data_IF_538935196317
#
_entry.id   IF_538935196317
#
_cell.length_a   1.000
_cell.length_b   1.000
_cell.length_c   1.000
_cell.angle_alpha   90.00
_cell.angle_beta   90.00
_cell.angle_gamma   90.00
#
_symmetry.space_group_name_H-M   'P 1'
#
loop_
_entity.id
_entity.type
_entity.pdbx_description
1 polymer ?
#
# COMPACT_ATOMS: atom_id res chain seq x y z
N UNK A 1 50.23 -2.56 -49.90
CA UNK A 1 50.09 -3.97 -50.36
C UNK A 1 48.98 -4.80 -49.54
N UNK A 2 47.30 -4.45 -50.31
CA UNK A 2 47.00 -5.72 -51.09
C UNK A 2 46.17 -6.52 -50.44
N UNK A 3 44.84 -6.55 -50.59
CA UNK A 3 43.39 -6.70 -51.16
C UNK A 3 42.34 -6.92 -49.92
N UNK A 4 41.04 -6.43 -51.39
CA UNK A 4 40.62 -6.25 -51.34
C UNK A 4 39.56 -7.40 -51.34
N UNK A 5 38.70 -8.57 -50.73
CA UNK A 5 37.38 -9.46 -51.76
C UNK A 5 36.07 -9.39 -51.08
N UNK A 6 35.32 -8.83 -51.93
CA UNK A 6 33.78 -8.93 -51.72
C UNK A 6 33.30 -10.12 -52.48
N UNK A 7 31.90 -10.58 -51.59
CA UNK A 7 31.21 -11.27 -52.44
C UNK A 7 29.84 -11.18 -51.51
N UNK A 8 28.90 -11.02 -52.11
CA UNK A 8 27.79 -11.09 -53.12
C UNK A 8 26.30 -11.62 -52.45
N UNK A 9 25.17 -10.74 -52.82
CA UNK A 9 23.90 -10.83 -52.51
C UNK A 9 23.27 -11.99 -53.19
N UNK A 10 22.48 -12.82 -53.14
CA UNK A 10 20.97 -12.86 -53.56
C UNK A 10 20.06 -13.88 -53.03
N UNK A 11 18.92 -14.02 -52.02
CA UNK A 11 17.69 -14.05 -52.61
C UNK A 11 16.57 -15.30 -53.36
N UNK A 12 15.78 -15.55 -52.24
CA UNK A 12 14.52 -16.01 -52.92
C UNK A 12 13.45 -16.42 -52.09
N UNK A 13 12.23 -15.82 -52.66
CA UNK A 13 10.62 -15.46 -52.08
C UNK A 13 10.04 -16.96 -52.17
N UNK A 14 8.95 -17.35 -50.95
CA UNK A 14 7.87 -17.83 -51.31
C UNK A 14 6.92 -17.14 -51.31
N UNK A 15 6.00 -16.85 -51.92
CA UNK A 15 4.32 -16.25 -51.24
C UNK A 15 3.28 -17.87 -51.73
N UNK A 16 2.04 -17.29 -51.23
CA UNK A 16 0.99 -17.50 -52.00
C UNK A 16 -0.40 -16.56 -51.73
N UNK A 17 -1.43 -17.05 -52.30
CA UNK A 17 -2.36 -15.77 -52.40
C UNK A 17 -4.10 -16.14 -51.33
N UNK A 18 -4.72 -15.02 -51.53
CA UNK A 18 -6.03 -14.15 -52.09
C UNK A 18 -6.97 -15.25 -51.37
N UNK A 19 -8.08 -14.44 -50.74
CA UNK A 19 -9.86 -14.53 -50.67
C UNK A 19 -10.15 -13.49 -50.27
N UNK A 20 -11.32 -12.48 -50.81
CA UNK A 20 -11.99 -11.79 -50.23
C UNK A 20 -13.47 -12.21 -50.43
N UNK A 21 -14.20 -11.99 -49.66
CA UNK A 21 -15.69 -11.74 -49.52
C UNK A 21 -16.07 -11.06 -48.89
N UNK A 22 -17.33 -9.89 -49.46
CA UNK A 22 -17.80 -8.90 -48.49
C UNK A 22 -18.99 -9.24 -47.80
N UNK A 23 -18.95 -8.41 -46.53
CA UNK A 23 -20.25 -8.17 -46.41
C UNK A 23 -19.97 -6.48 -45.05
N UNK A 24 -20.62 -5.72 -45.87
CA UNK A 24 -20.54 -4.09 -45.17
C UNK A 24 -21.90 -3.96 -44.34
N UNK A 25 -21.11 -3.88 -43.17
CA UNK A 25 -22.20 -3.65 -42.00
C UNK A 25 -21.50 -2.71 -41.21
N UNK A 26 -22.14 -1.64 -41.10
CA UNK A 26 -21.42 -0.28 -40.32
C UNK A 26 -21.53 -1.05 -38.61
N UNK A 27 -20.43 -0.78 -38.12
CA UNK A 27 -20.65 -0.11 -36.48
C UNK A 27 -19.33 -1.19 -35.54
N UNK A 28 -18.40 -0.40 -35.59
CA UNK A 28 -17.02 -0.58 -35.02
C UNK A 28 -16.69 -1.58 -34.39
N UNK A 29 -15.83 -1.99 -36.11
CA UNK A 29 -15.18 -3.74 -35.55
C UNK A 29 -13.61 -3.89 -34.85
N UNK A 30 -14.70 -4.32 -33.42
CA UNK A 30 -13.85 -5.74 -32.93
C UNK A 30 -14.53 -6.91 -33.34
N UNK A 31 -13.90 -7.94 -33.74
CA UNK A 31 -14.22 -9.00 -34.43
C UNK A 31 -14.90 -9.74 -33.14
N UNK A 32 -16.02 -10.76 -33.79
CA UNK A 32 -16.70 -11.11 -32.73
C UNK A 32 -15.63 -12.34 -31.96
N UNK A 33 -14.67 -12.67 -32.47
CA UNK A 33 -13.40 -13.56 -32.06
C UNK A 33 -13.25 -12.63 -30.63
N UNK A 34 -12.93 -11.21 -31.10
CA UNK A 34 -12.09 -10.53 -29.97
C UNK A 34 -12.52 -9.97 -28.84
N UNK A 35 -14.40 -10.10 -29.34
CA UNK A 35 -15.39 -9.35 -28.22
C UNK A 35 -15.77 -10.72 -27.25
N UNK A 36 -15.76 -12.11 -27.88
CA UNK A 36 -15.77 -12.91 -26.88
C UNK A 36 -14.47 -13.54 -26.06
N UNK A 37 -13.02 -13.45 -26.52
CA UNK A 37 -11.92 -13.55 -26.17
C UNK A 37 -11.79 -12.20 -25.53
N UNK A 38 -12.50 -11.00 -25.46
CA UNK A 38 -12.37 -10.37 -24.37
C UNK A 38 -12.70 -10.44 -22.87
N UNK A 39 -14.59 -10.68 -23.53
CA UNK A 39 -15.21 -11.70 -22.01
C UNK A 39 -14.38 -12.73 -21.23
N UNK A 40 -14.49 -13.51 -22.12
CA UNK A 40 -13.80 -14.49 -21.36
C UNK A 40 -12.51 -14.20 -20.39
N UNK A 41 -11.71 -13.27 -21.14
CA UNK A 41 -10.24 -12.90 -20.26
C UNK A 41 -11.13 -12.17 -18.93
N UNK A 42 -12.15 -11.26 -19.40
CA UNK A 42 -12.54 -10.29 -18.44
C UNK A 42 -12.98 -11.77 -17.12
N UNK A 43 -13.76 -12.72 -17.40
CA UNK A 43 -14.33 -13.55 -16.68
C UNK A 43 -13.32 -14.56 -15.89
N UNK A 44 -12.17 -14.67 -16.45
CA UNK A 44 -11.08 -15.51 -15.95
C UNK A 44 -10.01 -14.34 -14.73
N UNK A 45 -10.45 -13.22 -15.25
CA UNK A 45 -9.32 -12.14 -14.50
C UNK A 45 -10.74 -11.88 -13.17
N UNK A 46 -11.99 -12.36 -13.17
CA UNK A 46 -13.10 -11.90 -12.04
C UNK A 46 -12.92 -13.24 -11.26
N UNK A 47 -12.58 -14.67 -11.87
CA UNK A 47 -12.35 -15.91 -11.15
C UNK A 47 -11.05 -15.84 -10.51
N UNK A 48 -10.45 -15.31 -10.98
CA UNK A 48 -9.19 -15.36 -10.63
C UNK A 48 -8.90 -14.37 -9.06
N UNK A 49 -9.35 -13.13 -9.45
CA UNK A 49 -9.58 -12.18 -8.06
C UNK A 49 -10.34 -12.75 -6.83
N UNK A 50 -11.08 -13.54 -7.33
CA UNK A 50 -12.45 -14.07 -6.15
C UNK A 50 -11.30 -15.18 -5.72
N UNK A 51 -10.98 -16.40 -6.38
CA UNK A 51 -10.24 -16.96 -5.65
C UNK A 51 -8.80 -16.19 -4.77
N UNK A 52 -8.22 -15.53 -5.58
CA UNK A 52 -6.95 -15.25 -4.27
C UNK A 52 -7.75 -14.36 -2.87
N UNK A 53 -8.65 -13.92 -3.12
CA UNK A 53 -9.56 -13.71 -2.12
C UNK A 53 -9.92 -14.68 -0.92
N UNK A 54 -10.61 -15.49 -1.85
CA UNK A 54 -10.37 -17.04 -0.79
C UNK A 54 -9.90 -17.27 -0.29
N UNK A 55 -8.35 -17.59 -1.33
CA UNK A 55 -6.87 -18.46 -0.67
C UNK A 55 -6.67 -16.90 0.75
N UNK A 56 -6.57 -16.02 0.53
CA UNK A 56 -6.01 -15.22 1.52
C UNK A 56 -7.08 -15.61 2.86
N UNK A 57 -8.45 -15.29 2.61
CA UNK A 57 -9.15 -15.89 3.79
C UNK A 57 -9.36 -17.20 4.19
N UNK A 58 -8.76 -18.48 3.30
CA UNK A 58 -8.80 -19.99 4.17
C UNK A 58 -7.30 -19.73 4.89
N UNK A 59 -6.57 -18.72 4.95
CA UNK A 59 -4.67 -18.97 5.43
C UNK A 59 -5.41 -18.39 6.84
N UNK A 60 -6.46 -17.62 7.20
CA UNK A 60 -6.62 -16.40 8.18
C UNK A 60 -7.51 -17.00 9.01
N UNK A 61 -7.42 -18.62 9.50
CA UNK A 61 -8.52 -18.69 10.78
C UNK A 61 -7.34 -18.90 11.45
N UNK A 62 -7.14 -18.56 12.95
CA UNK A 62 -6.80 -19.01 14.16
C UNK A 62 -8.25 -19.73 15.11
N UNK A 63 -8.15 -20.97 14.75
CA UNK A 63 -9.20 -21.91 15.72
C UNK A 63 -8.05 -21.84 16.62
N UNK A 64 -8.59 -20.99 17.90
CA UNK A 64 -7.94 -20.63 19.10
C UNK A 64 -8.21 -20.01 20.29
N UNK A 65 -9.54 -20.37 21.05
CA UNK A 65 -10.08 -19.90 22.40
C UNK A 65 -9.40 -19.33 22.91
N UNK A 66 -9.70 -18.17 22.93
CA UNK A 66 -8.82 -17.36 24.30
C UNK A 66 -9.83 -17.09 25.37
N UNK A 67 -9.87 -17.93 26.63
CA UNK A 67 -10.32 -18.36 27.64
C UNK A 67 -10.27 -16.92 28.46
N UNK A 68 -11.61 -16.19 28.31
CA UNK A 68 -11.53 -14.98 29.53
C UNK A 68 -12.34 -15.08 30.83
N UNK A 69 -11.37 -15.37 31.49
CA UNK A 69 -11.90 -15.52 32.86
C UNK A 69 -11.29 -13.92 33.48
N UNK A 70 -12.14 -13.54 34.34
CA UNK A 70 -12.12 -12.29 34.66
C UNK A 70 -11.03 -12.00 35.88
N UNK A 71 -10.43 -11.19 35.17
CA UNK A 71 -9.10 -10.50 35.57
C UNK A 71 -9.39 -9.67 36.85
N UNK A 72 -10.06 -9.44 37.71
CA UNK A 72 -9.62 -8.55 38.87
C UNK A 72 -8.39 -7.56 38.88
N UNK A 73 -8.68 -6.17 38.12
CA UNK A 73 -7.69 -5.12 38.04
C UNK A 73 -7.06 -4.82 39.60
N UNK A 74 -6.70 -5.24 40.48
CA UNK A 74 -6.10 -4.87 41.53
C UNK A 74 -5.01 -3.97 41.18
N UNK A 75 -5.38 -2.44 41.44
CA UNK A 75 -5.05 -1.37 41.32
C UNK A 75 -3.73 -1.36 42.81
N UNK A 76 -2.33 -1.60 41.71
CA UNK A 76 -1.68 -1.31 43.14
C UNK A 76 -0.42 0.01 42.23
N UNK A 77 0.42 1.03 42.43
CA UNK A 77 1.23 1.79 42.44
C UNK A 77 2.69 1.18 41.68
N UNK A 78 2.92 1.55 40.53
CA UNK A 78 4.42 1.02 40.31
C UNK A 78 5.42 2.48 40.88
N UNK A 79 6.10 2.04 42.23
CA UNK A 79 7.30 2.60 42.39
C UNK A 79 8.18 2.65 41.69
N UNK A 80 8.96 4.00 41.70
CA UNK A 80 9.79 4.43 40.73
C UNK A 80 10.89 3.88 40.35
N UNK A 81 11.58 3.52 38.81
CA UNK A 81 12.59 3.08 38.82
C UNK A 81 13.04 4.68 37.73
N UNK A 82 14.19 5.16 38.23
CA UNK A 82 14.55 6.22 37.48
C UNK A 82 15.43 5.97 36.49
N UNK A 83 15.49 6.14 35.15
CA UNK A 83 16.02 6.41 34.04
C UNK A 83 15.71 7.53 32.85
N UNK A 84 16.27 8.66 33.41
CA UNK A 84 15.90 9.99 32.66
C UNK A 84 16.75 9.38 31.45
N UNK A 85 16.03 8.96 30.41
CA UNK A 85 16.11 9.08 29.12
C UNK A 85 15.47 10.22 28.82
N UNK A 86 16.25 11.84 28.15
CA UNK A 86 15.61 12.69 27.90
C UNK A 86 14.94 12.38 26.38
N UNK A 87 13.37 12.68 27.16
CA UNK A 87 12.45 12.72 25.62
C UNK A 87 12.79 14.02 24.81
N UNK A 88 12.79 13.62 23.91
CA UNK A 88 13.32 14.93 22.64
C UNK A 88 12.04 15.77 22.56
N UNK A 89 12.45 17.27 22.54
CA UNK A 89 11.61 18.12 22.92
C UNK A 89 10.70 18.09 21.59
N UNK A 90 11.13 17.89 20.62
CA UNK A 90 10.42 17.82 19.20
C UNK A 90 10.54 16.50 18.79
N UNK A 91 9.53 15.93 17.57
CA UNK A 91 9.91 14.34 17.55
C UNK A 91 10.74 14.57 15.79
N UNK A 92 11.19 15.46 15.49
CA UNK A 92 12.23 16.06 14.85
C UNK A 92 13.55 15.78 15.28
N UNK A 93 13.70 16.13 16.60
CA UNK A 93 14.65 16.03 17.40
C UNK A 93 15.43 15.10 17.99
N UNK A 94 14.91 14.23 17.64
CA UNK A 94 14.50 13.04 18.10
C UNK A 94 15.59 11.44 17.29
N UNK A 95 17.22 11.73 17.61
CA UNK A 95 17.84 10.73 17.88
C UNK A 95 17.56 9.22 18.53
N UNK A 96 17.17 7.88 16.87
CA UNK A 96 17.29 6.85 17.04
C UNK A 96 18.25 6.30 17.37
N UNK A 97 19.21 6.69 17.28
CA UNK A 97 20.93 6.23 17.78
C UNK A 97 21.11 6.53 18.58
N UNK A 98 20.69 7.35 19.50
CA UNK A 98 20.86 7.92 20.80
C UNK A 98 20.13 7.06 21.56
N UNK A 99 20.45 6.59 22.90
CA UNK A 99 20.03 5.74 23.70
C UNK A 99 19.74 3.97 23.73
N UNK A 100 19.47 3.90 24.96
CA UNK A 100 18.61 2.35 25.10
C UNK A 100 17.51 2.39 24.52
N UNK A 101 17.01 0.93 24.24
CA UNK A 101 15.19 0.53 23.51
C UNK A 101 14.70 0.99 24.39
N UNK A 102 13.93 1.30 25.25
CA UNK A 102 12.97 2.42 25.71
C UNK A 102 12.86 3.86 24.95
N UNK A 103 14.31 4.71 24.76
CA UNK A 103 14.35 5.98 24.15
C UNK A 103 13.79 5.64 22.87
N UNK A 104 14.65 4.78 21.62
CA UNK A 104 14.17 4.17 20.52
C UNK A 104 12.81 4.55 20.92
N UNK A 105 12.19 3.33 21.18
CA UNK A 105 10.78 3.06 21.31
C UNK A 105 10.10 4.59 21.86
N UNK A 106 10.02 4.76 22.55
CA UNK A 106 9.71 6.40 22.85
C UNK A 106 9.64 7.25 21.45
N UNK A 107 11.25 7.88 21.12
CA UNK A 107 11.22 8.75 20.00
C UNK A 107 10.48 7.93 18.62
N UNK A 108 10.64 6.99 18.43
CA UNK A 108 9.49 6.20 16.89
C UNK A 108 8.22 6.56 17.17
N UNK A 109 8.14 6.13 18.59
CA UNK A 109 6.41 6.62 18.61
C UNK A 109 6.05 8.04 18.13
N UNK A 110 6.93 9.25 18.64
CA UNK A 110 6.68 10.33 18.91
C UNK A 110 6.81 10.93 17.48
N UNK A 111 7.93 10.62 16.51
CA UNK A 111 7.64 10.65 14.69
C UNK A 111 6.70 10.24 14.28
N UNK A 112 6.30 9.02 14.75
CA UNK A 112 5.04 8.70 13.88
C UNK A 112 3.77 9.23 14.29
N UNK A 113 3.64 9.53 15.70
CA UNK A 113 2.45 10.46 15.90
C UNK A 113 2.00 12.04 15.43
N UNK A 114 4.12 12.51 14.76
CA UNK A 114 3.98 13.70 14.05
C UNK A 114 3.38 13.60 13.04
N UNK A 115 3.95 12.62 12.24
CA UNK A 115 3.58 12.20 10.67
C UNK A 115 2.05 11.70 10.52
N UNK A 116 1.27 11.51 11.63
CA UNK A 116 -0.07 11.48 12.13
C UNK A 116 -1.19 12.43 12.41
N UNK A 117 -0.77 13.51 12.92
CA UNK A 117 -0.88 14.38 13.01
C UNK A 117 -0.66 15.49 11.84
N UNK A 118 0.03 15.50 10.99
CA UNK A 118 0.11 16.17 9.80
C UNK A 118 -0.92 15.47 8.71
N UNK A 119 -0.81 14.32 8.50
CA UNK A 119 -1.95 13.72 7.72
C UNK A 119 -3.08 13.87 8.25
N UNK A 120 -3.97 14.28 9.34
CA UNK A 120 -5.15 14.72 9.46
C UNK A 120 -5.08 15.70 9.05
N UNK A 121 -3.99 16.88 9.43
CA UNK A 121 -4.53 18.25 9.08
C UNK A 121 -4.64 18.24 7.87
N UNK A 122 -3.76 17.52 6.91
CA UNK A 122 -4.27 17.32 5.22
C UNK A 122 -5.46 16.87 4.96
N UNK A 123 -6.00 16.29 5.54
CA UNK A 123 -6.98 15.36 5.64
C UNK A 123 -8.46 16.45 5.80
N UNK A 124 -8.02 16.87 6.53
CA UNK A 124 -9.22 18.21 7.26
C UNK A 124 -9.18 19.50 5.95
N UNK A 125 -8.10 20.20 5.86
CA UNK A 125 -7.65 20.47 4.67
C UNK A 125 -8.59 20.36 3.29
N UNK A 126 -8.43 19.15 2.89
CA UNK A 126 -8.86 18.68 1.82
C UNK A 126 -10.63 18.16 1.99
N UNK A 127 -10.85 17.66 2.95
CA UNK A 127 -11.99 17.66 3.02
C UNK A 127 -13.45 18.86 3.30
N UNK A 128 -12.47 20.34 3.86
CA UNK A 128 -12.84 21.39 3.77
C UNK A 128 -12.86 21.71 2.48
N UNK A 129 -12.34 21.52 1.58
CA UNK A 129 -12.79 21.95 0.27
C UNK A 129 -13.60 21.19 -0.89
N UNK A 130 -13.56 19.82 -0.13
CA UNK A 130 -14.49 18.79 -1.49
C UNK A 130 -15.86 19.23 -0.97
N UNK A 131 -16.92 18.91 -2.51
CA UNK A 131 -18.38 18.70 -2.40
C UNK A 131 -18.35 17.36 -1.25
N UNK A 132 -20.30 16.64 -1.46
CA UNK A 132 -20.43 15.61 0.25
C UNK A 132 -19.58 15.05 -0.72
N UNK A 133 -20.13 14.86 -1.80
CA UNK A 133 -19.69 13.20 -2.99
C UNK A 133 -18.22 12.71 -2.38
N UNK A 134 -18.09 13.90 -2.91
CA UNK A 134 -15.78 13.61 -3.06
C UNK A 134 -15.40 13.45 -1.81
N UNK A 135 -15.73 14.01 -0.80
CA UNK A 135 -15.57 13.38 0.71
C UNK A 135 -15.87 12.29 0.87
N UNK A 136 -17.05 11.85 0.81
CA UNK A 136 -17.48 10.34 1.09
C UNK A 136 -16.62 9.61 0.41
N UNK A 137 -16.05 9.91 -0.70
CA UNK A 137 -15.03 8.97 -1.17
C UNK A 137 -13.43 8.96 -0.94
N UNK A 138 -13.29 10.46 -0.62
CA UNK A 138 -11.97 10.41 0.35
C UNK A 138 -11.81 9.64 1.67
N UNK A 139 -13.14 10.17 2.11
CA UNK A 139 -13.42 9.32 3.92
C UNK A 139 -13.25 7.56 3.74
N UNK A 140 -13.43 7.15 2.35
CA UNK A 140 -13.66 5.22 2.27
C UNK A 140 -12.11 5.12 1.79
N UNK A 141 -11.24 5.78 0.96
CA UNK A 141 -10.05 5.72 0.21
C UNK A 141 -9.27 5.66 1.68
N UNK A 142 -9.21 6.82 2.65
CA UNK A 142 -8.19 6.99 3.59
C UNK A 142 -8.95 5.61 4.78
N UNK A 143 -9.84 5.19 4.71
CA UNK A 143 -10.15 3.88 5.55
C UNK A 143 -9.81 2.59 4.79
N UNK A 144 -9.96 2.65 4.00
CA UNK A 144 -9.29 1.51 3.06
C UNK A 144 -7.42 1.43 3.33
N UNK A 145 -7.09 2.61 3.26
CA UNK A 145 -5.60 3.13 3.38
C UNK A 145 -5.28 2.62 4.79
N UNK A 146 -5.71 2.89 5.65
CA UNK A 146 -5.60 2.08 7.60
C UNK A 146 -5.33 1.45 7.63
N UNK A 147 -6.56 0.40 6.49
CA UNK A 147 -6.43 -0.86 6.72
C UNK A 147 -5.35 -1.61 5.84
N UNK A 148 -4.92 -1.08 5.09
CA UNK A 148 -3.77 -1.20 3.93
C UNK A 148 -2.27 -1.55 4.81
N UNK A 149 -2.09 0.26 5.66
CA UNK A 149 -1.20 0.59 6.54
C UNK A 149 -0.89 -0.57 7.71
N UNK A 150 -2.31 -0.53 8.45
CA UNK A 150 -1.97 -1.71 9.78
C UNK A 150 -1.65 -2.94 9.05
N UNK A 151 -2.22 -3.93 7.93
CA UNK A 151 -1.89 -5.03 7.43
C UNK A 151 -0.47 -4.71 7.35
N UNK A 152 0.07 -3.98 6.26
CA UNK A 152 1.18 -4.26 5.61
C UNK A 152 2.04 -3.93 6.99
N UNK A 153 2.21 -3.28 8.53
CA UNK A 153 3.14 -2.73 9.43
C UNK A 153 2.92 -4.42 10.38
N UNK A 154 1.65 -5.02 10.15
CA UNK A 154 1.60 -6.10 10.74
C UNK A 154 2.83 -7.60 10.08
N UNK A 155 2.79 -7.54 8.96
CA UNK A 155 3.12 -8.11 7.93
C UNK A 155 4.82 -8.35 8.46
N UNK A 156 4.94 -6.77 7.64
CA UNK A 156 6.57 -6.56 7.87
C UNK A 156 7.25 -6.66 9.17
N UNK A 157 6.59 -6.42 10.40
CA UNK A 157 7.16 -6.62 11.80
C UNK A 157 7.00 -8.08 12.29
N UNK A 158 6.20 -8.80 11.73
CA UNK A 158 6.01 -10.33 11.92
C UNK A 158 7.14 -11.25 12.17
N UNK A 159 7.72 -11.90 13.60
CA UNK A 159 8.30 -12.93 13.41
C UNK A 159 7.56 -14.38 12.77
N UNK A 160 8.51 -15.49 12.86
CA UNK A 160 7.80 -16.97 12.26
C UNK A 160 6.20 -17.54 13.03
N UNK A 161 6.49 -16.48 14.13
CA UNK A 161 5.05 -17.10 14.70
C UNK A 161 4.41 -16.21 14.56
N UNK A 162 4.20 -15.55 13.79
CA UNK A 162 2.89 -14.20 12.95
C UNK A 162 2.70 -13.21 13.85
N UNK A 163 3.43 -12.95 14.51
CA UNK A 163 3.05 -12.05 16.01
C UNK A 163 5.17 -11.05 15.82
N UNK A 164 4.87 -9.83 16.14
CA UNK A 164 5.69 -8.97 16.85
C UNK A 164 5.98 -9.06 18.18
N UNK A 165 6.99 -9.23 18.45
CA UNK A 165 7.86 -9.93 19.35
C UNK A 165 9.15 -8.90 20.29
N UNK A 166 9.47 -9.16 21.44
CA UNK A 166 10.84 -8.33 21.94
C UNK A 166 10.74 -7.28 22.10
N UNK A 167 11.63 -6.45 23.29
CA UNK A 167 11.32 -5.28 23.37
C UNK A 167 11.60 -4.43 22.41
N UNK A 168 12.29 -4.94 20.61
CA UNK A 168 12.34 -3.92 19.57
C UNK A 168 11.10 -4.24 18.72
N UNK A 169 9.87 -4.66 19.16
CA UNK A 169 8.95 -4.63 18.24
C UNK A 169 8.07 -3.19 18.65
N UNK A 170 8.17 -2.21 19.29
CA UNK A 170 7.37 -0.93 19.48
C UNK A 170 8.35 -0.22 17.88
N UNK A 171 9.55 -0.30 18.33
CA UNK A 171 10.68 0.27 17.09
C UNK A 171 9.80 0.38 15.39
N UNK A 172 9.99 -1.10 15.38
CA UNK A 172 9.72 -1.35 14.20
C UNK A 172 8.32 -1.39 13.58
N UNK A 173 7.06 -1.31 14.91
CA UNK A 173 6.00 -0.99 14.30
C UNK A 173 5.98 0.48 14.02
N UNK A 174 6.46 1.17 14.73
CA UNK A 174 6.39 2.74 14.75
C UNK A 174 6.91 3.30 13.43
N UNK A 175 8.22 2.86 12.92
CA UNK A 175 9.06 2.64 11.49
C UNK A 175 8.42 2.31 10.62
N UNK A 176 7.10 1.45 10.51
CA UNK A 176 6.74 1.25 9.12
C UNK A 176 5.36 2.10 9.11
N UNK A 177 4.59 2.49 10.53
CA UNK A 177 3.86 3.10 10.68
C UNK A 177 4.06 4.38 10.17
N UNK A 178 4.87 5.03 10.35
CA UNK A 178 5.60 6.28 10.27
C UNK A 178 5.80 6.42 8.67
N UNK A 179 6.30 5.43 8.06
CA UNK A 179 7.31 5.69 6.58
C UNK A 179 5.68 5.61 5.52
N UNK A 180 4.93 4.63 6.11
CA UNK A 180 3.75 4.38 5.33
C UNK A 180 2.61 5.93 5.25
N UNK A 181 2.71 6.34 6.59
CA UNK A 181 2.22 7.72 6.48
C UNK A 181 2.58 9.03 6.18
N UNK A 182 3.82 9.07 5.77
CA UNK A 182 5.12 9.72 5.04
C UNK A 182 4.11 9.74 3.58
N UNK A 183 3.92 8.37 3.00
CA UNK A 183 4.05 8.63 1.90
C UNK A 183 2.70 9.26 1.19
N UNK A 184 1.84 8.28 2.52
CA UNK A 184 0.13 8.84 2.13
C UNK A 184 0.08 10.82 2.45
N UNK A 185 0.74 11.15 3.19
CA UNK A 185 0.94 13.24 3.73
C UNK A 185 1.45 13.22 2.17
N UNK A 186 2.22 12.73 1.16
CA UNK A 186 2.62 12.74 0.21
C UNK A 186 1.37 12.90 -1.03
N UNK A 187 0.90 12.03 -0.92
CA UNK A 187 -0.57 12.14 -1.67
C UNK A 187 -1.58 12.79 -1.35
N UNK A 188 -1.75 13.55 0.26
CA UNK A 188 -2.55 14.34 0.17
C UNK A 188 -1.81 15.67 0.22
N UNK A 189 -0.73 16.52 0.33
CA UNK A 189 -0.27 16.83 -0.42
C UNK A 189 -0.48 17.30 -1.97
N UNK A 190 -0.66 16.86 -2.96
CA UNK A 190 -0.67 16.67 -3.80
C UNK A 190 -2.09 16.93 -4.26
N UNK A 191 -3.00 16.23 -3.01
CA UNK A 191 -4.77 17.15 -3.26
C UNK A 191 -5.04 18.34 -3.15
N UNK A 192 -4.28 18.46 -1.97
CA UNK A 192 -4.75 20.07 -1.16
C UNK A 192 -3.69 20.85 -2.06
N UNK A 193 -2.90 20.72 -2.91
CA UNK A 193 -2.16 21.76 -3.53
C UNK A 193 -2.29 22.01 -4.70
N UNK A 194 -3.92 21.21 -5.34
CA UNK A 194 -4.05 21.27 -6.61
C UNK A 194 -5.68 21.66 -6.72
N UNK A 195 -5.81 22.08 -7.28
CA UNK A 195 -7.25 23.15 -7.04
C UNK A 195 -7.93 23.53 -8.10
N UNK A 196 -7.35 23.09 -9.70
CA UNK A 196 -8.01 23.69 -11.05
C UNK A 196 -8.20 22.51 -11.39
N UNK A 197 -8.43 22.62 -13.08
CA UNK A 197 -9.38 21.25 -13.45
C UNK A 197 -8.17 20.50 -14.46
N UNK A 198 -7.58 19.21 -13.85
CA UNK A 198 -7.10 18.19 -14.15
C UNK A 198 -5.74 17.90 -13.54
N UNK A 199 -5.98 17.92 -11.89
CA UNK A 199 -5.42 17.35 -10.93
C UNK A 199 -5.33 15.99 -10.92
N UNK A 200 -4.00 15.40 -10.27
CA UNK A 200 -3.15 14.26 -10.63
C UNK A 200 -4.45 13.15 -10.39
N UNK A 201 -4.00 12.07 -11.19
CA UNK A 201 -4.77 10.95 -10.76
C UNK A 201 -3.52 9.93 -9.69
#
# INVERSE_FOLDING_TARGET
MKRLIAILVLSLLAGCPAQQATTSAQASGESREDRMKAADAAEAAALAAEKALQERAASSAPDGEIDTGPAEVDAQPAASATAAGKTPARPEDCDLAAGGQSQMNACSAAQFMAADRRLNELYRTQTDYLSAGSRSMLRSAQRDWLKYRDATCAYETAWPDGRCSGTICPLQANLCLKRLTDQRIADMERFVNCRDNGCPL
#
